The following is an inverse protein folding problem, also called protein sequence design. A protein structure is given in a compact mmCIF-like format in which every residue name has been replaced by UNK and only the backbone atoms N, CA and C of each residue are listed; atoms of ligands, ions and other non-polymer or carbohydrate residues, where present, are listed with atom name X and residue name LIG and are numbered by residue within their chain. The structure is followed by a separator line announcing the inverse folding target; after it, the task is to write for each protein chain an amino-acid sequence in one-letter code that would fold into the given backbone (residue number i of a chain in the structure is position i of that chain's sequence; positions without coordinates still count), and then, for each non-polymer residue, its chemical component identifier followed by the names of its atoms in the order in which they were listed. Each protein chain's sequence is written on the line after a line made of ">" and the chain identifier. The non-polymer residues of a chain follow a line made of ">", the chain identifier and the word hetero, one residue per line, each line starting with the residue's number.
data_IF_240531888782
#
_entry.id   IF_240531888782
#
_cell.length_a   1.000
_cell.length_b   1.000
_cell.length_c   1.000
_cell.angle_alpha   90.00
_cell.angle_beta   90.00
_cell.angle_gamma   90.00
#
_symmetry.space_group_name_H-M   'P 1'
#
loop_
_entity.id
_entity.type
_entity.pdbx_description
1 polymer ?
#
# COMPACT_ATOMS: atom_id res chain seq x y z
N UNK A 1 -1.51 13.48 22.87
CA UNK A 1 -0.94 13.66 21.11
C UNK A 1 0.37 12.53 21.36
N UNK A 2 0.62 11.72 20.50
CA UNK A 2 1.63 11.02 20.55
C UNK A 2 3.22 11.83 19.81
N UNK A 3 4.35 12.14 20.66
CA UNK A 3 4.97 12.96 19.93
C UNK A 3 6.71 12.46 20.48
N UNK A 4 7.61 12.03 19.17
CA UNK A 4 8.22 11.59 19.79
C UNK A 4 8.63 10.34 20.60
N UNK A 5 7.70 9.38 20.68
CA UNK A 5 7.58 8.20 20.98
C UNK A 5 6.94 8.30 22.56
N UNK A 6 6.22 9.24 22.80
CA UNK A 6 5.79 9.94 24.22
C UNK A 6 4.25 9.96 23.89
N UNK A 7 3.19 9.77 24.96
CA UNK A 7 1.88 10.16 24.72
C UNK A 7 2.26 11.33 25.41
N UNK A 8 1.25 12.33 25.36
CA UNK A 8 0.96 14.27 26.25
C UNK A 8 0.17 14.01 25.93
N UNK A 9 -0.61 14.73 27.23
CA UNK A 9 -1.58 14.75 27.40
C UNK A 9 -2.61 15.98 26.12
N UNK A 10 -3.83 16.04 25.70
CA UNK A 10 -4.44 16.85 24.91
C UNK A 10 -5.02 17.63 25.37
N UNK A 11 -5.11 18.01 26.27
CA UNK A 11 -5.58 19.03 26.99
C UNK A 11 -4.76 20.10 27.94
N UNK A 12 -3.60 19.31 28.52
CA UNK A 12 -2.65 20.40 29.50
C UNK A 12 -1.04 19.93 28.88
N UNK A 13 -1.10 19.08 28.03
CA UNK A 13 0.33 19.12 27.06
C UNK A 13 1.36 17.95 28.40
N UNK A 14 0.90 18.19 29.15
CA UNK A 14 1.72 17.00 30.16
C UNK A 14 2.22 15.47 29.71
N UNK A 15 3.18 14.96 30.08
CA UNK A 15 3.67 14.07 29.21
C UNK A 15 3.30 12.73 30.04
N UNK A 16 2.47 11.88 29.54
CA UNK A 16 1.70 11.13 30.42
C UNK A 16 2.59 9.72 30.29
N UNK A 17 3.28 9.11 29.62
CA UNK A 17 4.34 8.04 29.60
C UNK A 17 4.60 8.08 28.24
N UNK A 18 6.06 6.89 28.41
CA UNK A 18 6.60 6.63 26.68
C UNK A 18 6.24 5.18 26.55
N UNK A 19 5.85 5.64 24.97
CA UNK A 19 5.35 4.25 24.08
C UNK A 19 6.18 2.95 24.05
N UNK A 20 5.69 2.12 24.73
CA UNK A 20 6.44 0.78 24.17
C UNK A 20 5.81 -0.05 23.05
N UNK A 21 6.56 -0.85 21.90
CA UNK A 21 5.79 -1.01 20.98
C UNK A 21 4.68 -1.81 21.59
N UNK A 22 3.30 -1.83 21.19
CA UNK A 22 2.36 -3.10 21.00
C UNK A 22 1.48 -3.40 19.79
N UNK A 23 0.66 -4.26 19.59
CA UNK A 23 0.42 -5.25 18.33
C UNK A 23 -0.78 -4.01 17.56
N UNK A 24 -0.26 -3.88 16.25
CA UNK A 24 -0.70 -3.00 15.34
C UNK A 24 -1.77 -3.02 15.64
N UNK A 25 -3.03 -1.73 15.58
CA UNK A 25 -4.90 -1.41 16.00
C UNK A 25 -5.01 -1.86 17.19
N UNK A 26 -4.24 -2.62 18.44
CA UNK A 26 -4.52 -2.37 19.50
C UNK A 26 -4.68 -0.95 20.06
N UNK A 27 -6.17 -0.31 20.24
CA UNK A 27 -6.31 0.88 21.41
C UNK A 27 -6.02 0.75 22.36
N UNK A 28 -5.28 1.73 22.82
CA UNK A 28 -4.62 1.56 24.82
C UNK A 28 -5.03 2.76 25.36
N UNK A 29 -5.61 3.05 26.41
CA UNK A 29 -6.01 4.14 27.51
C UNK A 29 -4.71 4.51 27.94
N UNK A 30 -4.68 5.96 27.82
CA UNK A 30 -3.80 6.74 29.25
C UNK A 30 -4.46 7.62 30.21
N UNK A 31 -4.83 7.87 31.08
CA UNK A 31 -4.88 9.01 32.31
C UNK A 31 -3.76 9.68 32.72
N UNK A 32 -4.12 11.21 31.54
CA UNK A 32 -3.40 12.15 32.70
C UNK A 32 -3.61 11.99 34.15
N UNK A 33 -2.39 12.46 34.59
CA UNK A 33 -1.92 11.91 36.26
C UNK A 33 -2.16 13.45 36.53
N UNK A 34 -2.07 14.37 35.72
CA UNK A 34 -1.94 16.20 36.45
C UNK A 34 -3.73 16.45 36.31
N UNK A 35 -4.24 16.37 35.19
CA UNK A 35 -5.63 16.83 34.46
C UNK A 35 -7.02 15.67 34.82
N UNK A 36 -6.72 13.98 34.93
CA UNK A 36 -7.28 13.28 35.20
C UNK A 36 -8.02 12.94 33.87
N UNK A 37 -7.85 13.66 32.93
CA UNK A 37 -8.13 13.24 31.16
C UNK A 37 -7.69 12.17 30.57
N UNK A 38 -8.85 11.33 29.89
CA UNK A 38 -8.78 9.96 29.21
C UNK A 38 -8.01 10.47 27.99
N UNK A 39 -6.92 9.88 27.48
CA UNK A 39 -5.87 9.78 26.18
C UNK A 39 -6.51 8.32 25.52
N UNK A 40 -6.13 8.24 24.22
CA UNK A 40 -6.43 7.25 23.42
C UNK A 40 -4.98 7.10 22.63
N UNK A 41 -3.91 6.42 22.36
CA UNK A 41 -3.26 5.87 21.22
C UNK A 41 -3.66 4.66 21.30
N UNK A 42 -3.70 4.20 19.52
CA UNK A 42 -3.60 3.32 18.62
C UNK A 42 -2.15 3.42 18.13
N UNK A 43 -1.41 2.09 18.04
CA UNK A 43 -0.10 1.91 17.16
C UNK A 43 -0.63 1.98 15.70
N UNK A 44 -0.17 2.75 14.89
CA UNK A 44 -0.62 2.36 13.34
C UNK A 44 1.17 1.91 12.60
N UNK A 45 1.30 0.53 11.97
CA UNK A 45 2.59 0.54 11.42
C UNK A 45 2.62 1.29 10.59
N UNK A 46 2.99 2.52 10.21
CA UNK A 46 3.34 3.76 9.84
C UNK A 46 4.77 2.97 8.69
N UNK A 47 4.15 2.27 7.57
CA UNK A 47 5.07 1.65 6.66
C UNK A 47 5.33 2.93 5.76
N UNK A 48 7.09 2.89 6.24
CA UNK A 48 7.58 4.47 6.15
C UNK A 48 8.27 3.73 4.47
N UNK A 49 7.44 4.15 3.45
CA UNK A 49 7.81 4.39 2.01
C UNK A 49 8.89 3.78 1.53
N UNK A 50 9.23 3.13 1.84
CA UNK A 50 10.73 1.89 1.29
C UNK A 50 9.82 0.78 1.00
N UNK A 51 8.79 0.19 0.65
CA UNK A 51 8.27 -0.85 0.25
C UNK A 51 8.73 -0.96 -1.29
N UNK A 52 8.49 -2.38 -1.11
CA UNK A 52 8.73 -3.31 -2.59
C UNK A 52 7.96 -2.41 -3.48
N UNK A 53 6.59 -2.38 -2.96
CA UNK A 53 5.23 -2.76 -3.58
C UNK A 53 5.26 -0.92 -4.59
N UNK A 54 5.50 0.11 -3.57
CA UNK A 54 5.87 1.33 -3.65
C UNK A 54 6.87 1.20 -5.66
N UNK A 55 7.81 0.94 -5.37
CA UNK A 55 8.89 0.83 -6.27
C UNK A 55 8.53 -0.02 -7.31
N UNK A 56 7.80 -1.60 -7.23
CA UNK A 56 7.15 -1.96 -8.49
C UNK A 56 6.01 -1.35 -9.07
N UNK A 57 5.37 -0.56 -8.48
CA UNK A 57 4.46 0.43 -8.89
C UNK A 57 4.64 1.37 -9.66
N UNK A 58 5.69 2.06 -9.52
CA UNK A 58 6.16 3.14 -10.24
C UNK A 58 7.49 2.61 -11.43
N UNK A 59 7.79 1.48 -11.09
CA UNK A 59 8.34 0.35 -12.13
C UNK A 59 7.15 0.29 -13.32
N UNK A 60 5.89 -0.17 -12.78
CA UNK A 60 5.03 -0.71 -13.69
C UNK A 60 4.62 0.14 -14.53
N UNK A 61 4.59 1.23 -14.02
CA UNK A 61 3.84 2.61 -14.37
C UNK A 61 4.70 3.26 -15.37
N UNK A 62 5.93 3.01 -15.69
CA UNK A 62 6.79 2.92 -16.01
C UNK A 62 7.07 2.68 -17.25
N UNK A 63 7.28 0.91 -17.48
CA UNK A 63 7.09 -0.05 -18.44
C UNK A 63 5.84 0.13 -18.96
N UNK A 64 4.75 0.37 -18.57
CA UNK A 64 3.40 0.73 -19.55
C UNK A 64 3.59 1.55 -20.84
N UNK A 65 4.46 2.79 -20.02
CA UNK A 65 4.72 3.98 -20.52
C UNK A 65 5.11 3.76 -22.06
N UNK A 66 6.55 3.27 -21.29
CA UNK A 66 7.53 2.65 -22.67
C UNK A 66 7.11 1.52 -23.74
N UNK A 67 6.26 0.75 -23.18
CA UNK A 67 5.23 0.22 -24.25
C UNK A 67 4.24 0.24 -25.10
N UNK A 68 4.08 2.11 -24.61
CA UNK A 68 3.28 2.85 -25.49
C UNK A 68 1.86 3.23 -25.18
N UNK A 69 1.51 2.34 -23.69
CA UNK A 69 0.46 2.13 -23.06
C UNK A 69 0.01 3.46 -21.78
N UNK A 70 -0.82 4.17 -21.56
CA UNK A 70 -1.05 5.06 -20.65
C UNK A 70 -1.80 4.62 -19.15
N UNK A 71 -0.92 5.77 -18.44
CA UNK A 71 -1.62 5.34 -17.03
C UNK A 71 -2.28 7.09 -16.21
N UNK A 72 -3.77 6.40 -16.10
CA UNK A 72 -4.56 7.56 -15.07
C UNK A 72 -4.70 7.31 -14.04
N UNK A 73 -4.41 8.23 -12.99
CA UNK A 73 -4.65 8.32 -11.39
C UNK A 73 -5.45 8.93 -10.95
N UNK A 74 -5.62 7.86 -9.83
CA UNK A 74 -7.03 8.78 -9.39
C UNK A 74 -6.41 9.13 -8.42
N UNK A 75 -5.16 9.39 -7.52
CA UNK A 75 -4.67 9.83 -6.13
C UNK A 75 -3.26 9.01 -5.96
N UNK A 76 -2.18 9.24 -5.21
CA UNK A 76 -0.94 9.27 -5.08
C UNK A 76 -0.94 7.61 -4.87
N UNK A 77 -1.93 6.84 -4.84
CA UNK A 77 -1.75 5.24 -4.22
C UNK A 77 -2.65 4.28 -5.51
N UNK A 78 -3.45 5.18 -6.63
CA UNK A 78 -4.34 4.18 -7.45
C UNK A 78 -4.43 4.89 -8.86
N UNK A 79 -4.03 3.57 -9.51
CA UNK A 79 -4.21 4.30 -11.02
C UNK A 79 -5.30 3.33 -12.10
N UNK A 80 -5.32 3.85 -12.83
CA UNK A 80 -5.73 2.65 -14.18
C UNK A 80 -4.81 2.35 -15.03
N UNK A 81 -4.50 1.53 -15.53
CA UNK A 81 -3.63 1.45 -17.03
C UNK A 81 -3.76 1.00 -17.97
N UNK A 82 -3.80 1.15 -19.29
CA UNK A 82 -4.19 0.50 -20.26
C UNK A 82 -3.20 0.10 -21.36
N UNK A 83 -2.91 -0.87 -22.08
CA UNK A 83 -1.75 -1.34 -22.70
C UNK A 83 -2.59 -2.18 -23.79
N UNK A 84 -2.15 -2.41 -24.96
CA UNK A 84 -2.81 -2.84 -25.55
C UNK A 84 -4.38 -2.96 -26.11
N UNK A 85 -5.17 -2.58 -25.52
CA UNK A 85 -6.92 -2.46 -25.59
C UNK A 85 -7.26 -2.97 -24.06
N UNK A 86 -6.06 -3.47 -23.48
CA UNK A 86 -6.24 -4.27 -22.00
C UNK A 86 -6.23 -2.80 -20.96
N UNK A 87 -7.17 -2.88 -20.20
CA UNK A 87 -7.25 -2.64 -18.96
C UNK A 87 -6.81 -2.68 -17.65
N UNK A 88 -6.03 -2.65 -17.10
CA UNK A 88 -5.68 -3.43 -15.63
C UNK A 88 -5.98 -1.66 -14.33
N UNK A 89 -6.37 -2.61 -13.41
CA UNK A 89 -6.61 -1.34 -12.31
C UNK A 89 -6.02 -1.78 -11.02
N UNK A 90 -4.65 -0.72 -10.62
CA UNK A 90 -3.83 -1.39 -9.64
C UNK A 90 -3.93 0.06 -8.66
N UNK A 91 -3.84 -0.75 -7.46
CA UNK A 91 -3.96 0.75 -6.41
C UNK A 91 -3.15 -0.14 -5.54
N UNK A 92 -2.60 0.61 -4.35
CA UNK A 92 -1.44 0.60 -3.80
C UNK A 92 -2.13 0.66 -1.96
N UNK A 93 -2.18 -0.40 -1.49
CA UNK A 93 -3.02 -0.23 -0.01
C UNK A 93 -2.09 -0.84 1.24
N UNK A 94 -1.88 -0.37 1.93
CA UNK A 94 -1.29 -0.49 3.14
C UNK A 94 -1.85 -1.09 4.57
N UNK A 95 -3.21 -1.02 4.32
CA UNK A 95 -4.04 -1.14 5.31
C UNK A 95 -5.00 -2.59 5.12
N UNK A 96 -5.00 -3.38 5.78
CA UNK A 96 -5.79 -5.03 6.37
C UNK A 96 -5.18 -5.93 6.02
N UNK A 97 -5.49 -7.00 5.74
CA UNK A 97 -4.78 -8.38 5.80
C UNK A 97 -4.39 -8.65 4.46
N UNK A 98 -4.21 -7.91 3.21
CA UNK A 98 -4.32 -7.83 2.38
C UNK A 98 -3.27 -7.29 2.08
N UNK A 99 -2.37 -6.11 2.74
CA UNK A 99 -1.16 -5.46 2.77
C UNK A 99 0.08 -6.71 3.11
N UNK A 100 -0.05 -7.35 3.53
CA UNK A 100 0.85 -8.62 3.50
C UNK A 100 2.04 -9.10 2.54
N UNK A 101 0.63 -8.94 1.55
CA UNK A 101 1.15 -9.68 0.11
C UNK A 101 1.78 -8.23 -1.02
N UNK A 102 3.14 -8.90 -1.29
CA UNK A 102 3.76 -7.81 -2.03
C UNK A 102 3.95 -6.24 -1.52
N UNK A 103 4.32 -6.07 -0.60
CA UNK A 103 3.83 -4.87 0.50
C UNK A 103 3.06 -3.74 0.13
N UNK A 104 2.00 -4.50 0.20
CA UNK A 104 0.38 -3.95 -0.38
C UNK A 104 0.16 -3.21 -1.64
N UNK A 105 1.27 -3.76 -2.60
CA UNK A 105 0.79 -3.33 -4.41
C UNK A 105 -0.30 -4.23 -4.68
N UNK A 106 -1.59 -3.86 -5.13
CA UNK A 106 -2.47 -5.20 -5.82
C UNK A 106 -2.39 -4.04 -7.27
N UNK A 107 -2.89 -5.36 -8.54
CA UNK A 107 -2.83 -5.28 -9.42
C UNK A 107 -4.36 -6.10 -9.99
N UNK A 108 -4.83 -6.05 -10.99
CA UNK A 108 -6.23 -6.49 -11.01
C UNK A 108 -6.47 -6.27 -12.89
N UNK A 109 -6.85 -7.27 -13.44
CA UNK A 109 -7.42 -6.96 -15.17
C UNK A 109 -8.52 -7.77 -14.90
N UNK A 110 -9.72 -7.13 -15.26
CA UNK A 110 -10.87 -6.75 -15.42
C UNK A 110 -11.36 -8.16 -14.40
N UNK A 111 -11.04 -7.55 -12.92
CA UNK A 111 -11.52 -8.62 -11.56
C UNK A 111 -10.81 -9.69 -11.24
N UNK A 112 -9.64 -9.97 -12.05
CA UNK A 112 -8.52 -11.42 -12.17
C UNK A 112 -7.91 -10.68 -11.19
N UNK A 113 -7.32 -11.19 -9.94
CA UNK A 113 -5.69 -10.55 -9.83
C UNK A 113 -4.58 -11.29 -9.74
N UNK A 114 -3.60 -10.20 -10.10
CA UNK A 114 -2.37 -10.56 -10.78
C UNK A 114 -1.42 -10.91 -9.36
N UNK A 115 -1.20 -11.87 -9.60
CA UNK A 115 -0.18 -12.95 -8.06
C UNK A 115 0.94 -12.56 -8.05
N UNK A 116 1.44 -11.17 -7.06
CA UNK A 116 2.53 -10.21 -7.28
C UNK A 116 3.16 -10.97 -5.92
N UNK A 117 2.94 -11.60 -5.22
CA UNK A 117 3.78 -12.95 -4.71
C UNK A 117 4.61 -13.53 -5.08
N UNK A 118 4.65 -13.86 -6.82
CA UNK A 118 5.72 -15.03 -7.54
C UNK A 118 6.70 -13.89 -7.39
N UNK A 119 7.09 -12.66 -7.97
CA UNK A 119 7.90 -11.80 -7.76
C UNK A 119 8.75 -11.18 -6.40
N UNK A 120 8.43 -11.64 -5.35
CA UNK A 120 8.65 -11.30 -4.35
C UNK A 120 10.23 -11.39 -4.50
N UNK A 121 11.09 -10.74 -4.37
CA UNK A 121 12.58 -10.61 -4.05
C UNK A 121 13.39 -10.33 -5.61
N UNK A 122 12.53 -10.10 -6.39
CA UNK A 122 13.18 -9.61 -7.92
C UNK A 122 13.79 -7.90 -7.50
N UNK A 123 14.09 -7.60 -8.33
CA UNK A 123 14.21 -6.04 -8.27
C UNK A 123 13.07 -5.07 -9.14
N UNK A 124 12.78 -4.72 -8.73
CA UNK A 124 11.49 -3.88 -8.88
C UNK A 124 11.11 -3.95 -10.47
N UNK A 125 11.88 -3.75 -11.59
CA UNK A 125 12.26 -3.19 -12.71
C UNK A 125 11.89 -4.39 -13.73
N UNK A 126 12.85 -5.76 -12.98
CA UNK A 126 12.66 -7.13 -13.59
C UNK A 126 11.37 -7.62 -13.39
N UNK A 127 10.81 -7.56 -12.16
CA UNK A 127 9.43 -7.93 -11.71
C UNK A 127 8.37 -7.12 -12.72
N UNK A 128 8.53 -5.72 -12.92
CA UNK A 128 7.23 -4.71 -13.69
C UNK A 128 7.33 -5.61 -15.08
N UNK A 129 8.57 -5.69 -15.41
CA UNK A 129 8.33 -6.91 -17.40
C UNK A 129 7.45 -7.72 -16.98
N UNK A 130 7.41 -8.96 -15.92
CA UNK A 130 6.96 -10.03 -16.02
C UNK A 130 5.18 -9.45 -15.71
N UNK A 131 5.63 -8.73 -14.79
CA UNK A 131 3.97 -7.67 -14.33
C UNK A 131 3.59 -7.32 -15.56
N UNK A 132 3.97 -6.29 -16.61
CA UNK A 132 3.04 -6.10 -17.85
C UNK A 132 2.91 -7.43 -18.57
N UNK A 133 3.78 -8.40 -19.25
CA UNK A 133 3.87 -9.71 -19.63
C UNK A 133 2.35 -9.98 -19.15
N UNK A 134 2.23 -10.22 -18.28
CA UNK A 134 1.09 -11.03 -17.63
C UNK A 134 -0.18 -10.42 -17.50
N UNK A 135 -0.35 -8.88 -17.54
CA UNK A 135 -1.48 -8.18 -17.27
C UNK A 135 -1.89 -7.81 -19.14
N UNK A 136 -0.96 -8.09 -20.03
CA UNK A 136 -1.25 -8.06 -21.47
C UNK A 136 -2.19 -9.77 -21.54
N UNK A 137 -1.13 -10.82 -21.10
CA UNK A 137 -2.06 -12.10 -21.32
C UNK A 137 -3.41 -12.40 -20.74
N UNK A 138 -3.45 -11.81 -19.81
CA UNK A 138 -4.72 -11.88 -18.94
C UNK A 138 -5.62 -11.13 -20.05
N UNK A 139 -5.02 -10.28 -20.31
CA UNK A 139 -6.62 -9.23 -21.17
C UNK A 139 -6.70 -9.77 -22.29
N UNK A 140 -5.65 -10.59 -23.52
CA UNK A 140 -6.00 -11.32 -24.22
C UNK A 140 -6.40 -12.69 -23.73
N UNK A 141 -6.81 -13.43 -23.01
CA UNK A 141 -6.85 -14.31 -23.01
C UNK A 141 -8.98 -13.97 -22.63
N UNK A 142 -9.03 -12.87 -22.07
CA UNK A 142 -10.11 -12.56 -21.71
C UNK A 142 -11.03 -11.68 -22.73
N UNK A 143 -10.77 -11.86 -23.70
CA UNK A 143 -11.18 -11.17 -25.58
C UNK A 143 -11.48 -12.46 -26.01
N UNK A 144 -10.90 -13.89 -25.56
CA UNK A 144 -11.08 -15.23 -25.98
C UNK A 144 -12.48 -15.24 -26.02
N UNK A 145 -12.94 -15.06 -24.62
CA UNK A 145 -14.17 -15.60 -23.56
C UNK A 145 -15.14 -15.40 -23.99
N UNK A 146 -15.14 -13.81 -24.89
CA UNK A 146 -16.71 -13.11 -25.32
C UNK A 146 -16.94 -14.12 -26.75
#
# INVERSE_FOLDING_TARGET
>A
MIVNGHVSCGYCSAVIAELEPWPAGERREFVCPECGCVNYATPVVEYRSTTYGRELWRAIVAEVSRRGGTAEFYDDDAASIRLDGTTAYMYVCFDGPFSARADGLHVSVRGKRVPLDEYVGMEPNEAARVVVDRIEELGHAAEQEV
#
